data_IF_835276539294
#
_entry.id   IF_835276539294
#
_cell.length_a   1.000
_cell.length_b   1.000
_cell.length_c   1.000
_cell.angle_alpha   90.00
_cell.angle_beta   90.00
_cell.angle_gamma   90.00
#
_symmetry.space_group_name_H-M   'P 1'
#
loop_
_entity.id
_entity.type
_entity.pdbx_description
1 polymer ?
#
# COMPACT_ATOMS: atom_id res chain seq x y z
N UNK A 1 8.58 -11.15 8.28
CA UNK A 1 8.48 -11.96 7.44
C UNK A 1 10.00 -12.73 6.62
N UNK A 2 9.94 -13.88 6.48
CA UNK A 2 11.01 -14.44 5.67
C UNK A 2 11.38 -14.06 4.12
N UNK A 3 10.21 -13.97 3.62
CA UNK A 3 10.21 -13.79 2.13
C UNK A 3 10.54 -12.57 1.83
N UNK A 4 10.99 -11.84 0.71
CA UNK A 4 11.09 -10.90 -0.02
C UNK A 4 11.00 -10.56 -1.43
N UNK A 5 10.38 -9.70 -2.21
CA UNK A 5 10.41 -9.50 -3.54
C UNK A 5 11.59 -9.76 -4.41
N UNK A 6 11.21 -10.53 -5.21
CA UNK A 6 12.45 -10.57 -6.19
C UNK A 6 12.45 -9.17 -7.27
N UNK A 7 13.92 -8.89 -6.94
CA UNK A 7 14.10 -7.45 -7.68
C UNK A 7 14.18 -7.79 -8.80
N UNK A 8 14.92 -8.68 -9.48
CA UNK A 8 14.69 -9.13 -10.90
C UNK A 8 13.20 -8.95 -11.60
N UNK A 9 12.36 -9.16 -11.51
CA UNK A 9 11.00 -8.49 -11.59
C UNK A 9 10.63 -7.36 -11.16
N UNK A 10 11.22 -6.20 -10.74
CA UNK A 10 11.16 -5.11 -10.18
C UNK A 10 10.70 -4.17 -11.38
N UNK A 11 11.66 -4.12 -12.53
CA UNK A 11 11.35 -3.22 -14.09
C UNK A 11 10.05 -3.96 -14.44
N UNK A 12 9.94 -5.16 -14.44
CA UNK A 12 8.97 -5.54 -15.08
C UNK A 12 7.13 -5.21 -14.58
N UNK A 13 6.98 -5.25 -13.26
CA UNK A 13 6.30 -4.64 -12.33
C UNK A 13 6.00 -2.89 -12.64
N UNK A 14 7.13 -2.11 -12.33
CA UNK A 14 6.64 -0.86 -12.67
C UNK A 14 6.34 -0.53 -14.06
N UNK A 15 6.92 -1.57 -15.00
CA UNK A 15 6.28 -1.22 -16.18
C UNK A 15 4.84 -1.68 -16.45
N UNK A 16 4.35 -2.23 -15.44
CA UNK A 16 3.02 -2.71 -15.88
C UNK A 16 1.93 -1.67 -14.60
N UNK A 17 2.63 -0.62 -13.99
CA UNK A 17 1.88 0.10 -13.47
C UNK A 17 1.91 0.07 -11.90
N UNK A 18 2.54 -1.07 -11.34
CA UNK A 18 3.08 -0.88 -9.99
C UNK A 18 4.18 -0.33 -9.52
N UNK A 19 3.52 0.62 -8.59
CA UNK A 19 4.60 1.54 -7.97
C UNK A 19 5.06 1.11 -6.75
N UNK A 20 6.29 1.03 -6.71
CA UNK A 20 7.48 0.44 -5.62
C UNK A 20 7.62 1.94 -4.80
N UNK A 21 6.67 2.23 -3.77
CA UNK A 21 6.41 3.46 -3.11
C UNK A 21 7.27 3.42 -1.43
N UNK A 22 7.26 2.20 -1.04
CA UNK A 22 8.05 2.29 0.20
C UNK A 22 9.68 0.98 0.17
N UNK A 23 11.00 1.09 0.32
CA UNK A 23 11.86 0.57 0.30
C UNK A 23 12.85 0.97 1.35
N UNK A 24 13.77 -0.08 1.37
CA UNK A 24 14.93 -0.42 2.83
C UNK A 24 15.52 0.94 2.38
N UNK A 25 16.21 1.03 3.19
CA UNK A 25 17.04 2.41 3.13
C UNK A 25 18.56 2.28 2.22
N UNK A 26 18.79 1.28 1.65
CA UNK A 26 19.74 0.75 1.20
C UNK A 26 18.71 0.35 -0.66
N UNK A 27 17.37 0.61 -0.58
CA UNK A 27 16.60 0.37 -1.80
C UNK A 27 16.81 -0.99 -2.49
N UNK A 28 16.93 -2.09 -1.78
CA UNK A 28 16.98 -3.66 -2.05
C UNK A 28 16.14 -4.27 -1.57
N UNK A 29 14.77 -3.86 -0.46
CA UNK A 29 13.65 -4.54 -0.37
C UNK A 29 12.85 -3.56 -0.77
N UNK A 30 11.98 -4.01 -1.24
CA UNK A 30 10.22 -3.56 -1.37
C UNK A 30 9.51 -4.03 -0.44
N UNK A 31 9.18 -2.66 0.35
CA UNK A 31 7.87 -2.88 1.31
C UNK A 31 6.30 -2.55 1.53
N UNK A 32 6.85 -1.01 0.63
CA UNK A 32 5.40 -0.98 0.42
C UNK A 32 5.27 -1.00 -1.34
N UNK A 33 4.28 -1.19 -1.85
CA UNK A 33 3.57 -1.17 -3.23
C UNK A 33 2.28 -0.53 -3.48
N UNK A 34 2.14 0.05 -4.76
CA UNK A 34 0.40 1.28 -4.61
C UNK A 34 0.41 0.74 -6.23
N UNK A 35 -1.28 0.83 -6.81
CA UNK A 35 -1.26 0.78 -8.05
C UNK A 35 -1.94 2.24 -8.28
N UNK A 36 -1.85 3.07 -8.66
CA UNK A 36 -2.55 4.31 -9.23
C UNK A 36 -3.54 4.21 -9.92
N UNK A 37 -3.86 3.20 -10.76
CA UNK A 37 -5.18 2.86 -10.93
C UNK A 37 -6.62 2.54 -10.86
N UNK A 38 -6.17 2.36 -9.47
CA UNK A 38 -7.14 1.87 -8.21
C UNK A 38 -7.22 2.47 -7.21
N UNK A 39 -9.07 3.20 -7.11
CA UNK A 39 -9.33 4.04 -6.13
C UNK A 39 -8.43 3.78 -4.90
N UNK A 40 -8.04 2.75 -4.27
CA UNK A 40 -7.19 2.41 -3.33
C UNK A 40 -6.52 1.06 -3.28
N UNK A 41 -5.30 0.93 -3.73
CA UNK A 41 -4.65 0.07 -3.84
C UNK A 41 -3.29 0.49 -2.52
N UNK A 42 -2.75 -0.33 -1.80
CA UNK A 42 -1.62 -0.29 -0.86
C UNK A 42 -1.29 -1.39 -0.04
N UNK A 43 -0.16 -2.00 -0.82
CA UNK A 43 -0.24 -2.97 -0.07
C UNK A 43 1.49 -3.15 1.19
N UNK A 44 1.70 -3.23 1.96
CA UNK A 44 2.78 -3.33 3.15
C UNK A 44 2.95 -4.64 3.32
N UNK A 45 4.67 -5.16 3.54
CA UNK A 45 4.98 -5.79 4.19
C UNK A 45 4.95 -6.45 5.79
N UNK A 46 4.99 -5.36 6.23
CA UNK A 46 5.19 -5.09 7.68
C UNK A 46 3.43 -4.90 8.49
N UNK A 47 3.52 -4.68 9.99
CA UNK A 47 2.54 -4.99 10.32
C UNK A 47 1.97 -3.16 10.90
N UNK A 48 0.80 -2.96 10.16
CA UNK A 48 0.45 -1.79 10.37
C UNK A 48 -0.05 -1.75 11.80
N UNK A 49 -0.55 -3.27 12.33
CA UNK A 49 -2.04 -2.96 13.21
C UNK A 49 -0.83 -2.74 14.66
N UNK A 50 -0.23 -3.39 14.63
CA UNK A 50 0.71 -3.40 16.35
C UNK A 50 1.46 -1.66 16.30
N UNK A 51 1.04 -0.64 15.52
CA UNK A 51 1.20 0.56 15.94
C UNK A 51 -0.02 1.43 16.16
N UNK A 52 -1.54 0.99 15.54
CA UNK A 52 -2.23 1.68 15.22
C UNK A 52 -2.70 1.93 17.29
N UNK A 53 -3.52 2.73 17.13
CA UNK A 53 -3.95 2.95 18.41
C UNK A 53 -5.27 3.48 18.69
N UNK A 54 -6.25 3.32 19.21
CA UNK A 54 -8.00 3.78 19.41
C UNK A 54 -8.01 5.85 18.93
N UNK A 55 -7.29 6.01 20.06
CA UNK A 55 -7.27 7.63 19.77
C UNK A 55 -6.33 8.11 18.57
N UNK A 56 -5.33 7.10 18.06
CA UNK A 56 -4.79 7.44 16.97
C UNK A 56 -4.59 6.29 15.97
N UNK A 57 -5.68 6.02 15.24
CA UNK A 57 -5.44 5.20 14.35
C UNK A 57 -3.78 5.23 12.71
N UNK A 58 -3.64 3.84 12.92
CA UNK A 58 -2.97 3.88 11.58
C UNK A 58 -3.22 4.60 10.32
N UNK A 59 -2.53 5.28 9.71
CA UNK A 59 -3.12 6.08 8.04
C UNK A 59 -3.72 5.03 7.37
N UNK A 60 -3.21 3.96 7.33
CA UNK A 60 -3.20 2.90 6.08
C UNK A 60 -4.89 2.57 6.42
N UNK A 61 -5.19 2.25 7.41
CA UNK A 61 -6.56 2.01 7.99
C UNK A 61 -7.52 2.87 8.18
N UNK A 62 -7.28 3.89 8.46
CA UNK A 62 -8.22 5.39 8.39
C UNK A 62 -8.65 5.91 6.45
N UNK A 63 -7.20 5.26 5.88
CA UNK A 63 -7.32 5.47 4.42
C UNK A 63 -8.18 4.51 4.15
N UNK A 64 -8.10 3.29 4.15
CA UNK A 64 -9.05 2.70 3.54
C UNK A 64 -10.71 2.79 3.64
N UNK A 65 -10.85 3.19 5.29
CA UNK A 65 -12.54 3.37 5.75
C UNK A 65 -12.61 4.65 4.83
N UNK A 66 -11.80 5.82 4.56
CA UNK A 66 -12.17 6.77 4.17
C UNK A 66 -12.70 6.82 2.35
N UNK A 67 -11.74 5.79 2.06
CA UNK A 67 -11.72 5.53 0.12
C UNK A 67 -13.00 4.70 0.33
N UNK A 68 -13.49 3.66 1.46
CA UNK A 68 -14.49 2.71 0.92
C UNK A 68 -16.19 4.02 1.37
N UNK A 69 -16.16 4.63 2.01
CA UNK A 69 -16.85 5.48 2.06
C UNK A 69 -16.98 6.45 0.76
N UNK A 70 -15.96 7.21 0.36
CA UNK A 70 -16.17 7.78 -0.81
C UNK A 70 -16.27 7.04 -1.96
N UNK A 71 -16.09 5.90 -2.16
CA UNK A 71 -16.41 4.76 -2.90
C UNK A 71 -17.88 4.85 -3.18
N UNK A 72 -18.84 4.62 -2.43
CA UNK A 72 -20.09 4.48 -1.89
C UNK A 72 -20.94 5.95 -2.39
N UNK A 73 -20.15 6.71 -1.97
CA UNK A 73 -20.69 8.07 -2.03
C UNK A 73 -20.73 8.31 -4.02
N UNK A 74 -19.47 7.81 -4.73
CA UNK A 74 -19.60 7.76 -6.17
C UNK A 74 -20.48 7.14 -7.12
N UNK A 75 -21.37 6.06 -6.29
CA UNK A 75 -22.26 5.03 -6.57
C UNK A 75 -23.56 5.97 -6.54
N UNK A 76 -23.88 7.13 -5.50
CA UNK A 76 -24.93 7.52 -5.09
C UNK A 76 -25.30 8.62 -6.25
N UNK A 77 -24.47 9.27 -6.61
CA UNK A 77 -24.37 10.52 -7.22
C UNK A 77 -24.50 9.83 -8.77
#
# INVERSE_FOLDING_TARGET
HRYEFNNDFRAEFESRGMHLTGQSPDGKLVEIVEIPGHPFFVAVQFHPEFKSRPNAPHPLFSGLVTAARQRVTDCTE
#
